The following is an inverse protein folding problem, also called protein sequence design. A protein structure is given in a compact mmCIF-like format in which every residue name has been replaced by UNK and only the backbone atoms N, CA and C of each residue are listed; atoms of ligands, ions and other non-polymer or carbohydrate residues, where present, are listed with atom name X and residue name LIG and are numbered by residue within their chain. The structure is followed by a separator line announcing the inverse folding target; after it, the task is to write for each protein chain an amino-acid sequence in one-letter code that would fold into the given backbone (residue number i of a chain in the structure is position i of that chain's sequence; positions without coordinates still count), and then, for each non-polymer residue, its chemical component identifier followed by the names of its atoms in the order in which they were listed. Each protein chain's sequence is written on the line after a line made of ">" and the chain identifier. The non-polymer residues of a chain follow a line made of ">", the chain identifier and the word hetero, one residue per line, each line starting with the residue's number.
data_IF_777570052832
#
_entry.id   IF_777570052832
#
_cell.length_a   1.000
_cell.length_b   1.000
_cell.length_c   1.000
_cell.angle_alpha   90.00
_cell.angle_beta   90.00
_cell.angle_gamma   90.00
#
_symmetry.space_group_name_H-M   'P 1'
#
loop_
_entity.id
_entity.type
_entity.pdbx_description
1 polymer ?
#
# COMPACT_ATOMS: atom_id res chain seq x y z
N UNK A 1 24.13 24.03 56.35
CA UNK A 1 23.20 23.43 57.99
C UNK A 1 22.39 23.99 57.76
N UNK A 2 21.02 23.96 56.90
CA UNK A 2 19.67 24.11 57.55
C UNK A 2 18.93 23.55 56.30
N UNK A 3 18.20 22.52 56.47
CA UNK A 3 17.35 21.83 56.03
C UNK A 3 15.72 23.27 55.81
N UNK A 4 15.07 23.48 55.32
CA UNK A 4 13.29 23.16 55.17
C UNK A 4 12.91 22.53 53.97
N UNK A 5 12.14 21.79 53.69
CA UNK A 5 10.95 20.64 53.52
C UNK A 5 9.87 21.94 54.10
N UNK A 6 8.88 22.30 53.52
CA UNK A 6 8.20 20.82 52.09
C UNK A 6 7.18 22.55 51.67
N UNK A 7 6.79 22.09 50.81
CA UNK A 7 5.10 21.83 49.95
C UNK A 7 4.45 22.34 48.39
N UNK A 8 4.26 21.21 48.08
CA UNK A 8 3.80 21.08 46.75
C UNK A 8 2.30 22.12 46.86
N UNK A 9 2.11 22.60 46.10
CA UNK A 9 0.51 22.76 45.45
C UNK A 9 0.38 22.73 43.84
N UNK A 10 -0.13 21.95 43.22
CA UNK A 10 -0.62 22.01 41.87
C UNK A 10 -1.08 23.06 41.95
N UNK A 11 -0.95 23.67 40.26
CA UNK A 11 -2.08 24.34 40.18
C UNK A 11 -1.93 24.43 38.21
N UNK A 12 -2.97 23.28 37.84
CA UNK A 12 -3.22 22.77 36.81
C UNK A 12 -4.15 23.79 35.75
N UNK A 13 -3.75 24.77 34.95
CA UNK A 13 -3.96 25.78 34.24
C UNK A 13 -4.54 24.83 32.47
N UNK A 14 -6.27 25.00 33.30
CA UNK A 14 -6.58 24.47 31.98
C UNK A 14 -7.22 24.98 31.25
N UNK A 15 -6.44 26.28 30.26
CA UNK A 15 -7.27 26.69 28.83
C UNK A 15 -7.66 25.63 28.06
N UNK A 16 -9.23 25.78 28.40
CA UNK A 16 -9.82 25.43 27.30
C UNK A 16 -10.36 26.95 25.99
N UNK A 17 -9.79 26.49 24.39
CA UNK A 17 -10.22 27.52 23.92
C UNK A 17 -10.94 26.67 22.77
N UNK A 18 -11.99 27.17 22.83
CA UNK A 18 -12.72 26.44 21.57
C UNK A 18 -12.60 27.11 20.55
N UNK A 19 -12.82 26.49 19.21
CA UNK A 19 -13.53 26.85 18.03
C UNK A 19 -12.70 27.55 17.17
N UNK A 20 -11.65 27.17 16.24
CA UNK A 20 -11.47 27.26 14.82
C UNK A 20 -12.18 26.68 14.22
N UNK A 21 -13.18 26.79 13.29
CA UNK A 21 -14.58 26.20 12.55
C UNK A 21 -13.32 26.36 10.92
N UNK A 22 -12.39 25.35 10.75
CA UNK A 22 -12.02 24.92 9.40
C UNK A 22 -13.16 23.77 9.09
N UNK A 23 -13.83 23.89 8.37
CA UNK A 23 -14.43 22.99 7.34
C UNK A 23 -13.81 22.02 6.74
N UNK A 24 -13.49 21.22 7.49
CA UNK A 24 -13.07 19.67 7.29
C UNK A 24 -13.79 18.79 6.58
N UNK A 25 -14.20 19.06 5.33
CA UNK A 25 -15.10 17.75 4.94
C UNK A 25 -15.24 16.26 5.67
N UNK A 26 -16.01 15.60 6.07
CA UNK A 26 -15.86 14.59 7.02
C UNK A 26 -14.93 13.52 5.40
N UNK A 27 -13.52 13.23 6.26
CA UNK A 27 -12.94 12.16 5.26
C UNK A 27 -13.47 11.05 6.03
N UNK A 28 -14.15 10.27 5.14
CA UNK A 28 -14.97 9.11 5.50
C UNK A 28 -13.06 8.24 6.15
N UNK A 29 -13.05 8.15 6.96
CA UNK A 29 -11.79 7.03 7.71
C UNK A 29 -11.82 6.06 6.65
N UNK A 30 -11.18 6.57 5.40
CA UNK A 30 -10.72 5.15 5.22
C UNK A 30 -10.02 4.33 5.88
N UNK A 31 -10.13 2.71 6.30
CA UNK A 31 -9.25 1.95 7.06
C UNK A 31 -7.90 2.38 6.41
N UNK A 32 -7.25 2.99 7.25
CA UNK A 32 -5.39 2.94 7.31
C UNK A 32 -5.16 1.19 6.78
N UNK A 33 -4.42 0.98 5.81
CA UNK A 33 -3.25 -0.13 5.75
C UNK A 33 -3.60 -0.27 7.24
N UNK A 34 -3.56 -1.47 7.74
CA UNK A 34 -3.15 -3.16 9.10
C UNK A 34 -1.99 -2.51 8.63
N UNK A 35 -1.45 -1.56 9.60
CA UNK A 35 0.14 -1.35 9.75
C UNK A 35 0.07 -2.85 10.64
N UNK A 36 0.95 -3.72 10.17
CA UNK A 36 0.95 -4.84 11.64
C UNK A 36 1.79 -4.05 12.45
N UNK A 37 1.21 -4.65 13.85
CA UNK A 37 2.17 -4.05 14.68
C UNK A 37 3.49 -4.72 14.23
N UNK A 38 4.29 -4.41 14.72
CA UNK A 38 6.05 -4.58 14.45
C UNK A 38 5.93 -5.92 15.19
N UNK A 39 5.46 -6.81 14.42
CA UNK A 39 5.68 -8.71 14.67
C UNK A 39 7.18 -8.66 14.02
N UNK A 40 7.79 -8.73 14.81
CA UNK A 40 9.74 -9.43 15.03
C UNK A 40 9.57 -10.40 13.72
N UNK A 41 8.54 -11.31 13.73
CA UNK A 41 8.06 -12.35 12.95
C UNK A 41 7.75 -11.77 11.17
N UNK A 42 8.16 -10.83 10.77
CA UNK A 42 7.68 -10.48 9.66
C UNK A 42 8.82 -10.28 8.84
N UNK A 43 9.17 -10.10 8.00
CA UNK A 43 10.09 -9.68 6.97
C UNK A 43 10.60 -8.33 6.69
N UNK A 44 11.65 -8.13 6.41
CA UNK A 44 12.14 -6.67 6.68
C UNK A 44 11.58 -6.52 5.12
N UNK A 45 11.93 -6.77 4.25
CA UNK A 45 11.06 -6.66 2.85
C UNK A 45 10.16 -6.56 2.81
N UNK A 46 9.00 -6.75 3.86
CA UNK A 46 7.44 -6.91 3.41
C UNK A 46 6.93 -5.50 4.01
N UNK A 47 8.25 -5.10 5.37
CA UNK A 47 7.75 -4.08 5.86
C UNK A 47 8.19 -2.48 5.19
N UNK A 48 9.37 -2.96 4.44
CA UNK A 48 9.84 -1.76 3.62
C UNK A 48 8.44 -1.11 2.23
N UNK A 49 7.98 -2.40 1.82
CA UNK A 49 6.80 -2.63 0.77
C UNK A 49 5.82 -2.03 1.61
N UNK A 50 5.20 -2.36 2.51
CA UNK A 50 3.82 -1.91 2.93
C UNK A 50 4.19 0.12 3.45
N UNK A 51 5.39 0.61 4.03
CA UNK A 51 5.62 1.98 4.13
C UNK A 51 6.29 2.29 2.98
N UNK A 52 6.58 1.98 1.73
CA UNK A 52 7.55 2.66 0.68
C UNK A 52 6.32 2.56 -0.67
N UNK A 53 5.38 1.53 -0.89
CA UNK A 53 4.53 1.21 -2.04
C UNK A 53 2.88 0.71 -1.11
N UNK A 54 2.43 0.36 -0.26
CA UNK A 54 1.29 0.37 -0.03
C UNK A 54 0.24 1.24 -0.04
N UNK A 55 0.71 2.57 0.23
CA UNK A 55 -0.54 3.48 0.04
C UNK A 55 -0.58 4.17 -1.33
N UNK A 56 0.04 3.70 -2.54
CA UNK A 56 0.06 4.36 -3.67
C UNK A 56 -0.81 4.18 -4.58
N UNK A 57 -2.29 3.78 -4.15
CA UNK A 57 -3.48 3.79 -5.01
C UNK A 57 -3.53 4.48 -6.09
N UNK A 58 -4.67 4.16 -7.23
CA UNK A 58 -4.71 4.84 -8.26
C UNK A 58 -5.71 5.53 -7.74
N UNK A 59 -6.39 6.63 -8.86
CA UNK A 59 -7.08 7.55 -8.81
C UNK A 59 -8.38 7.11 -8.81
N UNK A 60 -9.63 7.59 -8.12
CA UNK A 60 -11.14 7.20 -8.10
C UNK A 60 -11.73 7.40 -8.97
N UNK A 61 -12.80 6.34 -9.39
CA UNK A 61 -13.01 6.60 -10.67
C UNK A 61 -14.05 7.77 -11.16
N UNK A 62 -14.37 8.96 -10.11
CA UNK A 62 -15.30 9.64 -10.23
C UNK A 62 -13.79 11.13 -10.55
N UNK A 63 -12.37 10.51 -10.46
CA UNK A 63 -11.36 11.42 -10.86
C UNK A 63 -10.84 11.16 -12.47
N UNK A 64 -11.45 9.66 -12.70
CA UNK A 64 -10.48 9.10 -13.58
C UNK A 64 -11.72 9.98 -14.67
N UNK A 65 -12.56 10.07 -14.94
CA UNK A 65 -13.56 10.29 -15.55
C UNK A 65 -13.55 11.94 -16.02
N UNK A 66 -12.78 12.57 -15.56
CA UNK A 66 -12.66 14.08 -15.32
C UNK A 66 -10.81 14.73 -15.35
N UNK A 67 -10.35 13.81 -16.09
CA UNK A 67 -9.17 13.31 -16.69
C UNK A 67 -8.79 13.59 -18.37
N UNK A 68 -8.03 14.28 -18.99
CA UNK A 68 -7.97 13.64 -20.56
C UNK A 68 -6.99 12.59 -20.08
N UNK A 69 -6.43 12.03 -21.58
CA UNK A 69 -5.38 10.96 -21.82
C UNK A 69 -4.13 11.25 -21.53
N UNK A 70 -3.91 12.79 -21.69
CA UNK A 70 -2.22 12.66 -21.31
C UNK A 70 -2.20 13.33 -19.81
N UNK A 71 -3.13 13.14 -19.20
CA UNK A 71 -2.89 12.95 -17.66
C UNK A 71 -3.19 11.95 -17.08
N UNK A 72 -3.74 10.88 -17.68
CA UNK A 72 -3.98 9.27 -17.26
C UNK A 72 -2.60 8.84 -16.47
N UNK A 73 -1.78 9.19 -17.23
CA UNK A 73 -0.16 8.37 -17.37
C UNK A 73 0.85 9.10 -15.93
N UNK A 74 0.58 10.31 -15.65
CA UNK A 74 0.77 11.05 -14.53
C UNK A 74 -0.04 10.46 -13.25
N UNK A 75 -1.12 10.59 -13.35
CA UNK A 75 -1.62 10.60 -12.44
C UNK A 75 -2.41 8.95 -11.85
N UNK A 76 -1.79 7.80 -12.72
CA UNK A 76 -1.59 6.62 -12.40
C UNK A 76 -0.33 6.06 -11.93
N UNK A 77 0.74 7.02 -12.31
CA UNK A 77 2.29 6.90 -11.98
C UNK A 77 2.65 6.41 -10.39
N UNK A 78 2.07 6.72 -9.50
CA UNK A 78 2.05 6.27 -8.22
C UNK A 78 1.36 4.15 -8.31
N UNK A 79 0.65 4.67 -8.94
CA UNK A 79 -0.19 2.82 -8.71
C UNK A 79 0.94 1.77 -9.66
N UNK A 80 1.36 2.74 -10.92
CA UNK A 80 2.18 1.83 -11.36
C UNK A 80 3.49 1.46 -10.73
N UNK A 81 4.57 2.19 -9.66
CA UNK A 81 5.47 2.20 -8.92
C UNK A 81 5.00 0.94 -8.13
N UNK A 82 3.86 0.74 -7.39
CA UNK A 82 3.55 -0.14 -6.16
C UNK A 82 3.05 -1.52 -7.27
N UNK A 83 2.53 -1.75 -8.25
CA UNK A 83 2.68 -2.90 -9.16
C UNK A 83 4.16 -3.15 -9.37
N UNK A 84 4.78 -2.09 -10.00
CA UNK A 84 6.50 -2.80 -10.63
C UNK A 84 6.73 -3.38 -9.28
N UNK A 85 6.78 -2.58 -7.96
CA UNK A 85 7.05 -3.44 -6.88
C UNK A 85 6.99 -4.75 -6.51
N UNK A 86 5.64 -4.62 -6.30
CA UNK A 86 4.80 -5.96 -6.33
C UNK A 86 5.54 -7.42 -7.56
N UNK A 87 5.24 -6.70 -8.76
CA UNK A 87 6.05 -7.90 -9.84
C UNK A 87 7.42 -8.38 -9.71
N UNK A 88 8.66 -7.38 -9.27
CA UNK A 88 9.48 -7.58 -8.91
C UNK A 88 9.47 -8.54 -7.57
N UNK A 89 8.21 -8.61 -6.11
CA UNK A 89 8.45 -9.59 -5.35
C UNK A 89 7.84 -10.58 -5.98
N UNK A 90 7.19 -10.88 -6.91
CA UNK A 90 6.53 -12.07 -7.47
C UNK A 90 7.17 -12.60 -8.08
N UNK A 91 8.47 -12.02 -8.85
CA UNK A 91 9.14 -12.85 -9.84
C UNK A 91 10.63 -13.27 -8.83
N UNK A 92 10.96 -12.96 -7.82
CA UNK A 92 11.89 -13.10 -6.94
C UNK A 92 11.17 -14.49 -6.18
N UNK A 93 10.21 -14.11 -5.53
CA UNK A 93 9.43 -15.29 -5.27
C UNK A 93 9.40 -16.66 -5.56
N UNK A 94 8.93 -16.05 -7.22
CA UNK A 94 9.11 -17.33 -7.59
C UNK A 94 10.68 -18.07 -8.12
N UNK A 95 11.41 -16.97 -8.24
CA UNK A 95 12.67 -17.56 -8.77
C UNK A 95 13.65 -18.03 -7.45
N UNK A 96 13.36 -17.90 -6.42
CA UNK A 96 14.15 -18.19 -5.42
C UNK A 96 13.58 -19.46 -4.76
N UNK A 97 14.29 -20.68 -4.77
CA UNK A 97 14.10 -22.39 -4.64
C UNK A 97 13.39 -22.20 -3.37
N UNK A 98 13.63 -21.72 -2.10
CA UNK A 98 12.86 -21.47 -0.39
C UNK A 98 11.36 -21.50 -0.80
N UNK A 99 11.12 -19.82 -0.73
CA UNK A 99 10.02 -19.00 -1.63
C UNK A 99 9.35 -19.80 -2.42
N UNK A 100 9.95 -20.37 -3.55
CA UNK A 100 8.81 -21.22 -4.44
C UNK A 100 8.24 -22.70 -3.78
N UNK A 101 9.29 -23.58 -2.86
CA UNK A 101 8.90 -24.37 -2.41
C UNK A 101 7.77 -24.08 -0.47
N UNK A 102 7.85 -23.00 -0.26
CA UNK A 102 7.03 -22.57 0.26
C UNK A 102 5.54 -22.11 0.19
N UNK A 103 5.56 -21.91 -1.65
CA UNK A 103 4.31 -21.65 -1.52
C UNK A 103 3.21 -22.89 -2.36
N UNK A 104 1.97 -22.35 -1.84
CA UNK A 104 0.93 -23.72 -2.65
C UNK A 104 0.65 -23.68 -3.67
N UNK A 105 0.26 -24.84 -4.95
CA UNK A 105 0.07 -24.80 -6.05
C UNK A 105 -0.63 -23.22 -6.29
N UNK A 106 -1.65 -23.06 -5.63
CA UNK A 106 -2.92 -21.62 -5.87
C UNK A 106 -2.01 -20.52 -5.68
N UNK A 107 -1.16 -20.00 -4.68
CA UNK A 107 -0.03 -19.17 -4.47
C UNK A 107 0.81 -18.62 -5.96
N UNK A 108 1.21 -20.14 -6.24
CA UNK A 108 2.08 -19.92 -7.44
C UNK A 108 1.28 -19.46 -8.68
N UNK A 109 0.10 -20.35 -9.14
CA UNK A 109 -0.42 -19.32 -10.29
C UNK A 109 -1.07 -17.83 -10.44
N UNK A 110 -1.25 -17.76 -8.51
CA UNK A 110 -1.56 -16.41 -8.73
C UNK A 110 -0.48 -15.41 -8.52
N UNK A 111 0.90 -15.84 -8.50
CA UNK A 111 2.07 -14.82 -8.15
C UNK A 111 2.41 -14.83 -10.26
N UNK A 112 2.64 -15.93 -10.99
CA UNK A 112 2.42 -16.00 -11.95
C UNK A 112 1.66 -14.97 -13.17
N UNK A 113 0.51 -14.87 -12.35
CA UNK A 113 0.04 -13.88 -13.66
C UNK A 113 0.04 -12.31 -13.45
N UNK A 114 0.02 -11.74 -14.82
CA UNK A 114 0.92 -10.70 -14.88
C UNK A 114 0.05 -9.43 -14.66
N UNK A 115 0.70 -8.00 -14.02
CA UNK A 115 -0.49 -7.14 -14.13
C UNK A 115 -0.42 -6.23 -15.44
N UNK A 116 -1.72 -6.10 -15.24
CA UNK A 116 -1.50 -4.90 -16.58
C UNK A 116 -0.18 -3.45 -15.99
N UNK A 117 0.21 -2.91 -17.72
CA UNK A 117 0.23 -1.99 -17.72
C UNK A 117 -0.12 -0.71 -17.41
N UNK A 118 0.34 -0.25 -15.78
CA UNK A 118 -0.38 1.13 -15.89
C UNK A 118 0.66 1.88 -15.91
N UNK A 119 0.98 2.70 -17.13
CA UNK A 119 1.68 3.50 -18.12
C UNK A 119 1.28 3.82 -18.87
N UNK A 120 1.45 5.12 -19.48
CA UNK A 120 0.95 5.80 -20.05
C UNK A 120 0.50 5.58 -22.00
N UNK A 121 1.51 4.58 -22.36
CA UNK A 121 0.90 4.21 -23.91
C UNK A 121 -0.24 2.97 -23.26
N UNK A 122 -0.30 1.72 -22.34
CA UNK A 122 -0.91 1.16 -22.04
C UNK A 122 -2.70 2.02 -21.72
N UNK A 123 -2.60 3.05 -20.92
CA UNK A 123 -3.91 3.63 -20.46
C UNK A 123 -4.20 4.90 -21.39
N UNK A 124 -3.72 5.30 -22.59
CA UNK A 124 -4.39 5.52 -23.57
C UNK A 124 -4.40 4.89 -24.68
N UNK A 125 -4.45 4.03 -24.85
CA UNK A 125 -4.51 2.49 -26.04
C UNK A 125 -6.19 2.79 -26.08
N UNK A 126 -6.52 2.82 -28.11
CA UNK A 126 -8.11 2.93 -28.29
C UNK A 126 -8.77 1.55 -27.54
N UNK A 127 -8.13 0.81 -26.91
CA UNK A 127 -9.08 -0.39 -26.95
C UNK A 127 -9.74 -0.38 -25.67
N UNK A 128 -8.98 0.65 -24.63
CA UNK A 128 -9.27 0.83 -23.46
C UNK A 128 -10.42 2.09 -23.08
N UNK A 129 -11.58 1.84 -23.33
CA UNK A 129 -12.39 3.21 -22.90
C UNK A 129 -12.72 3.48 -21.44
N UNK A 130 -13.21 4.55 -21.13
CA UNK A 130 -13.44 4.84 -19.76
C UNK A 130 -14.24 3.52 -19.10
N UNK A 131 -15.18 3.02 -19.67
CA UNK A 131 -15.70 1.72 -18.57
C UNK A 131 -15.17 0.83 -18.90
N UNK A 132 -14.34 -0.07 -19.69
CA UNK A 132 -13.11 -0.77 -19.99
C UNK A 132 -11.94 -0.63 -18.73
N UNK A 133 -11.47 0.80 -18.78
CA UNK A 133 -10.59 1.23 -17.49
C UNK A 133 -11.11 0.95 -16.09
N UNK A 134 -12.57 1.13 -16.12
CA UNK A 134 -13.13 1.45 -14.66
C UNK A 134 -13.08 -0.21 -14.22
N UNK A 135 -13.52 -1.11 -14.83
CA UNK A 135 -13.42 -2.66 -14.75
C UNK A 135 -11.68 -2.94 -14.58
N UNK A 136 -11.74 -2.76 -15.45
CA UNK A 136 -10.07 -3.47 -15.36
C UNK A 136 -9.31 -2.75 -14.09
N UNK A 137 -9.59 -1.55 -13.44
CA UNK A 137 -8.88 -1.13 -12.38
C UNK A 137 -9.53 -1.64 -11.39
N UNK A 138 -10.78 -1.91 -11.15
CA UNK A 138 -11.38 -3.00 -9.77
C UNK A 138 -11.28 -4.22 -10.15
N UNK A 139 -10.66 -4.96 -11.15
CA UNK A 139 -10.33 -6.22 -11.13
C UNK A 139 -8.56 -6.12 -10.94
N UNK A 140 -7.83 -5.06 -11.35
CA UNK A 140 -6.29 -5.05 -11.09
C UNK A 140 -6.19 -5.13 -9.22
N UNK A 141 -7.48 -4.30 -8.51
CA UNK A 141 -7.49 -4.19 -7.45
C UNK A 141 -7.05 -4.99 -6.52
N UNK A 142 -8.50 -6.02 -7.10
CA UNK A 142 -8.47 -7.54 -6.45
C UNK A 142 -7.59 -8.02 -6.69
N UNK A 143 -6.75 -7.93 -7.66
CA UNK A 143 -5.66 -9.08 -7.63
C UNK A 143 -4.59 -8.25 -7.15
N UNK A 144 -3.61 -6.73 -7.00
CA UNK A 144 -3.02 -6.84 -6.22
C UNK A 144 -3.50 -6.77 -4.90
N UNK A 145 -4.80 -7.25 -4.07
CA UNK A 145 -4.70 -7.63 -2.95
C UNK A 145 -4.79 -8.75 -2.34
N UNK A 146 -4.64 -10.06 -3.18
CA UNK A 146 -4.78 -11.39 -3.57
C UNK A 146 -2.65 -11.83 -3.79
N UNK A 147 -2.22 -10.90 -4.55
CA UNK A 147 -0.98 -11.13 -4.08
C UNK A 147 -0.10 -10.19 -2.84
N UNK A 148 -0.58 -9.26 -2.71
CA UNK A 148 -0.25 -8.94 -1.49
C UNK A 148 -0.56 -10.01 -0.13
N UNK A 149 -1.50 -10.14 -0.16
CA UNK A 149 -1.82 -11.69 0.54
C UNK A 149 -0.72 -12.49 0.54
N UNK A 150 -0.78 -13.15 -0.34
CA UNK A 150 0.19 -13.83 -0.53
C UNK A 150 2.14 -13.71 -0.28
N UNK A 151 2.15 -12.81 -0.67
CA UNK A 151 3.53 -12.32 -0.03
C UNK A 151 3.79 -11.76 1.13
N UNK A 152 2.66 -11.35 1.88
CA UNK A 152 2.50 -11.16 3.10
C UNK A 152 3.03 -12.57 4.18
N UNK A 153 2.03 -13.86 3.54
CA UNK A 153 2.29 -15.15 3.93
C UNK A 153 3.36 -15.61 3.98
N UNK A 154 4.12 -15.17 2.89
CA UNK A 154 5.58 -15.47 2.93
C UNK A 154 6.50 -14.92 3.46
N UNK A 155 6.27 -13.69 3.93
CA UNK A 155 7.17 -12.47 4.78
C UNK A 155 6.91 -13.15 6.35
N UNK A 156 5.52 -13.68 6.60
CA UNK A 156 5.80 -14.06 7.98
C UNK A 156 6.33 -15.46 8.01
N UNK A 157 5.90 -16.45 7.08
CA UNK A 157 6.73 -17.98 6.73
C UNK A 157 8.40 -17.59 6.78
N UNK A 158 9.07 -17.00 6.05
CA UNK A 158 10.06 -16.96 6.08
C UNK A 158 10.77 -15.60 6.12
N UNK A 159 10.72 -15.35 7.42
CA UNK A 159 11.07 -13.95 8.08
C UNK A 159 12.56 -13.34 7.57
N UNK A 160 13.65 -14.13 7.60
CA UNK A 160 14.62 -14.19 6.96
C UNK A 160 15.19 -13.97 5.82
N UNK A 161 14.51 -14.30 4.85
CA UNK A 161 14.49 -14.28 3.30
C UNK A 161 14.49 -13.18 2.95
N UNK A 162 15.69 -12.85 2.15
CA UNK A 162 14.55 -11.63 1.35
C UNK A 162 15.18 -11.26 0.20
N UNK A 163 14.76 -10.74 -1.05
CA UNK A 163 15.36 -9.91 -2.36
C UNK A 163 16.34 -9.51 -2.19
N UNK A 164 17.77 -9.77 -2.72
CA UNK A 164 18.85 -9.56 -3.20
C UNK A 164 18.95 -8.32 -4.30
N UNK A 165 19.17 -6.97 -3.80
CA UNK A 165 19.89 -5.95 -4.70
C UNK A 165 20.08 -6.31 -6.54
#
# INVERSE_FOLDING_TARGET
>A
MKLYTTLNVTLIAITVITMLSASAAPMYARPRPIIPEQNENVAVWWKNYMLLHSMKDPPIPAQIDRLNDKDLGFHFKPFSQRVAQLDYLKTWALTNPETLRALTTGQREVLKKPFFGWNSQALTSDKLDPVSLHSRLKQEKAFVTEVESTLYDLAKYLPDLSPRP
#
